data_IF_600767375151
#
_entry.id   IF_600767375151
#
_cell.length_a   1.000
_cell.length_b   1.000
_cell.length_c   1.000
_cell.angle_alpha   90.00
_cell.angle_beta   90.00
_cell.angle_gamma   90.00
#
_symmetry.space_group_name_H-M   'P 1'
#
loop_
_entity.id
_entity.type
_entity.pdbx_description
1 polymer ?
#
# COMPACT_ATOMS: atom_id res chain seq x y z
N UNK A 1 -19.45 4.00 -1.86
CA UNK A 1 -17.88 3.73 -2.06
C UNK A 1 -17.78 2.07 -2.51
N UNK A 2 -17.15 1.59 -3.85
CA UNK A 2 -16.61 0.47 -4.20
C UNK A 2 -15.29 -0.56 -2.48
N UNK A 3 -16.15 -1.39 -2.67
CA UNK A 3 -15.16 -1.96 -1.49
C UNK A 3 -13.67 -2.74 -2.02
N UNK A 4 -12.72 -2.34 -1.65
CA UNK A 4 -11.06 -3.15 -2.03
C UNK A 4 -11.67 -4.13 -3.20
N UNK A 5 -12.29 -5.69 -2.38
CA UNK A 5 -12.91 -6.17 -3.19
C UNK A 5 -13.71 -6.05 -4.23
N UNK A 6 -14.63 -5.56 -4.58
CA UNK A 6 -15.35 -5.18 -5.74
C UNK A 6 -14.38 -4.62 -6.61
N UNK A 7 -13.55 -3.41 -6.23
CA UNK A 7 -12.32 -2.55 -7.07
C UNK A 7 -11.64 -3.95 -7.92
N UNK A 8 -10.89 -4.94 -7.40
CA UNK A 8 -9.87 -5.83 -7.38
C UNK A 8 -11.02 -6.65 -8.39
N UNK A 9 -12.21 -7.40 -8.24
CA UNK A 9 -13.21 -8.20 -9.34
C UNK A 9 -13.38 -7.31 -10.53
N UNK A 10 -13.52 -5.93 -10.65
CA UNK A 10 -13.71 -5.49 -11.28
C UNK A 10 -13.14 -4.68 -12.79
N UNK A 11 -11.52 -4.98 -11.69
CA UNK A 11 -10.40 -4.44 -12.63
C UNK A 11 -9.48 -6.02 -13.48
N UNK A 12 -9.90 -7.30 -12.44
CA UNK A 12 -9.08 -8.32 -12.62
C UNK A 12 -10.38 -9.25 -13.71
N UNK A 13 -11.62 -8.65 -13.68
CA UNK A 13 -12.71 -9.32 -14.71
C UNK A 13 -12.74 -10.33 -13.97
N UNK A 14 -12.67 -10.50 -12.61
CA UNK A 14 -13.01 -11.73 -12.12
C UNK A 14 -14.75 -12.11 -11.91
N UNK A 15 -15.16 -13.00 -11.61
CA UNK A 15 -16.10 -13.54 -11.14
C UNK A 15 -16.49 -13.65 -9.56
N UNK A 16 -17.37 -12.93 -8.77
CA UNK A 16 -17.75 -13.20 -7.41
C UNK A 16 -17.41 -14.71 -6.96
N UNK A 17 -17.76 -15.65 -8.02
CA UNK A 17 -17.26 -17.04 -7.83
C UNK A 17 -15.57 -17.12 -7.71
N UNK A 18 -15.21 -16.78 -8.71
CA UNK A 18 -13.43 -17.06 -8.62
C UNK A 18 -12.90 -16.29 -8.01
N UNK A 19 -13.59 -14.98 -7.09
CA UNK A 19 -12.88 -14.40 -5.92
C UNK A 19 -13.47 -15.20 -5.02
N UNK A 20 -14.73 -15.95 -4.56
CA UNK A 20 -14.81 -17.05 -3.60
C UNK A 20 -13.83 -17.23 -3.67
N UNK A 21 -13.69 -18.67 -4.59
CA UNK A 21 -12.17 -19.72 -4.71
C UNK A 21 -10.90 -19.01 -3.89
N UNK A 22 -10.51 -18.25 -4.55
CA UNK A 22 -9.28 -17.63 -4.70
C UNK A 22 -9.10 -17.31 -2.93
N UNK A 23 -9.91 -16.64 -2.61
CA UNK A 23 -10.28 -16.40 -1.06
C UNK A 23 -10.76 -17.33 -0.04
N UNK A 24 -10.85 -18.92 -0.20
CA UNK A 24 -11.24 -19.94 0.50
C UNK A 24 -12.43 -19.39 1.04
N UNK A 25 -13.33 -18.49 0.15
CA UNK A 25 -14.60 -18.60 0.81
C UNK A 25 -15.77 -18.92 0.06
N UNK A 26 -17.09 -18.34 0.28
CA UNK A 26 -18.38 -18.56 -0.53
C UNK A 26 -18.52 -17.65 -1.23
N UNK A 27 -19.25 -17.72 -2.65
CA UNK A 27 -20.15 -16.64 -3.45
C UNK A 27 -20.86 -15.89 -2.19
N UNK A 28 -21.55 -16.73 -1.41
CA UNK A 28 -22.70 -15.42 -1.08
C UNK A 28 -22.09 -14.21 0.38
N UNK A 29 -20.67 -14.96 0.99
CA UNK A 29 -19.78 -14.34 1.46
C UNK A 29 -19.62 -13.33 0.64
N UNK A 30 -18.56 -13.45 -0.54
CA UNK A 30 -17.98 -12.10 -1.23
C UNK A 30 -19.33 -10.95 -2.12
N UNK A 31 -20.59 -11.51 -1.70
CA UNK A 31 -21.90 -10.56 -2.53
C UNK A 31 -22.44 -10.01 -1.09
N UNK A 32 -22.06 -10.09 -0.10
CA UNK A 32 -22.15 -9.93 1.43
C UNK A 32 -21.46 -8.76 1.45
N UNK A 33 -20.05 -8.92 1.51
CA UNK A 33 -19.16 -7.94 1.89
C UNK A 33 -19.32 -6.87 0.63
N UNK A 34 -19.50 -7.09 -0.48
CA UNK A 34 -19.23 -6.23 -1.72
C UNK A 34 -20.54 -5.22 -1.24
N UNK A 35 -21.50 -5.94 -0.86
CA UNK A 35 -22.87 -4.90 -0.17
C UNK A 35 -22.68 -4.40 1.15
N UNK A 36 -21.37 -4.43 1.62
CA UNK A 36 -21.35 -3.61 3.16
C UNK A 36 -21.46 -4.54 4.42
N UNK A 37 -22.83 -5.52 3.79
CA UNK A 37 -23.32 -6.42 5.18
C UNK A 37 -22.57 -7.03 6.06
N UNK A 38 -21.22 -7.27 5.93
CA UNK A 38 -19.92 -8.07 6.53
C UNK A 38 -19.03 -7.73 5.93
N UNK A 39 -17.66 -7.69 6.64
CA UNK A 39 -16.16 -7.53 6.63
C UNK A 39 -15.52 -8.56 5.89
N UNK A 40 -14.90 -8.60 6.00
CA UNK A 40 -13.51 -9.96 5.45
C UNK A 40 -13.18 -9.94 6.84
N UNK A 41 -13.25 -11.67 7.21
CA UNK A 41 -12.52 -12.11 8.82
C UNK A 41 -10.60 -11.96 8.33
N UNK A 42 -10.15 -12.16 9.49
CA UNK A 42 -8.80 -12.29 9.21
C UNK A 42 -7.94 -13.22 8.52
N UNK A 43 -8.64 -14.35 8.46
CA UNK A 43 -8.27 -15.56 7.78
C UNK A 43 -8.25 -15.24 6.39
N UNK A 44 -9.32 -14.70 5.88
CA UNK A 44 -9.80 -14.40 4.23
C UNK A 44 -8.40 -13.31 3.78
N UNK A 45 -8.60 -12.53 4.56
CA UNK A 45 -7.53 -11.53 4.54
C UNK A 45 -6.48 -12.31 4.18
N UNK A 46 -5.52 -12.74 5.61
CA UNK A 46 -4.56 -13.70 4.97
C UNK A 46 -4.45 -14.73 4.07
N UNK A 47 -5.44 -15.07 4.00
CA UNK A 47 -5.65 -16.38 2.80
C UNK A 47 -5.26 -15.39 1.20
N UNK A 48 -5.50 -14.25 1.10
CA UNK A 48 -5.64 -12.94 0.00
C UNK A 48 -4.36 -12.77 0.00
N UNK A 49 -3.54 -12.46 0.92
CA UNK A 49 -1.97 -12.48 0.88
C UNK A 49 -1.09 -13.30 0.71
N UNK A 50 -1.42 -14.67 0.45
CA UNK A 50 -0.95 -15.70 0.54
C UNK A 50 -1.31 -15.87 -1.04
N UNK A 51 -2.86 -15.66 -1.34
CA UNK A 51 -2.92 -16.51 -2.98
C UNK A 51 -3.17 -15.64 -3.73
N UNK A 52 -3.49 -13.87 -3.51
CA UNK A 52 -3.74 -12.96 -4.60
C UNK A 52 -2.34 -12.90 -5.07
N UNK A 53 -2.67 -12.78 -6.42
CA UNK A 53 -1.73 -12.15 -7.18
C UNK A 53 -1.63 -10.56 -7.58
N UNK A 54 -2.58 -9.95 -6.89
CA UNK A 54 -3.32 -8.60 -7.23
C UNK A 54 -2.15 -7.55 -6.62
N UNK A 55 -1.56 -7.14 -6.52
CA UNK A 55 -0.80 -6.06 -5.82
C UNK A 55 -1.10 -5.16 -4.94
N UNK A 56 -2.48 -4.50 -6.15
CA UNK A 56 -3.42 -3.49 -5.46
C UNK A 56 -4.06 -3.56 -4.46
N UNK A 57 -4.90 -4.82 -4.64
CA UNK A 57 -5.96 -5.52 -3.82
C UNK A 57 -5.21 -5.77 -2.67
N UNK A 58 -3.97 -6.47 -2.33
CA UNK A 58 -3.65 -6.46 -1.56
C UNK A 58 -2.80 -5.30 -0.75
N UNK A 59 -2.76 -4.29 -1.25
CA UNK A 59 -2.43 -2.45 -0.66
C UNK A 59 -3.92 -2.20 -0.26
N UNK A 60 -4.96 -1.85 -1.02
CA UNK A 60 -6.30 -1.91 -0.64
C UNK A 60 -7.02 -2.21 0.46
N UNK A 61 -7.07 -3.12 0.38
CA UNK A 61 -7.47 -4.63 1.84
C UNK A 61 -6.49 -4.05 2.96
N UNK A 62 -5.29 -4.01 2.62
CA UNK A 62 -4.50 -3.64 4.29
C UNK A 62 -4.50 -1.76 4.62
N UNK A 63 -4.94 -1.41 3.66
CA UNK A 63 -5.33 0.06 4.00
C UNK A 63 -7.10 0.08 4.97
N UNK A 64 -7.87 -0.97 4.22
CA UNK A 64 -9.13 -0.85 4.84
C UNK A 64 -9.23 -1.59 6.10
N UNK A 65 -8.74 -2.25 6.23
CA UNK A 65 -8.49 -3.45 7.49
C UNK A 65 -7.44 -2.49 9.21
N UNK A 66 -6.22 -1.89 8.17
CA UNK A 66 -5.65 -0.57 9.16
C UNK A 66 -6.21 0.57 10.01
N UNK A 67 -7.81 0.38 9.01
CA UNK A 67 -8.30 1.97 9.22
C UNK A 67 -7.82 3.44 8.76
N UNK A 68 -7.17 3.41 7.29
CA UNK A 68 -6.01 4.11 6.85
C UNK A 68 -4.66 4.21 7.51
N UNK A 69 -4.34 3.48 8.37
CA UNK A 69 -2.90 3.61 8.96
C UNK A 69 -1.82 2.94 8.04
N UNK A 70 -2.34 2.38 6.61
CA UNK A 70 -0.92 1.90 5.73
C UNK A 70 -1.58 3.08 4.18
N UNK A 71 -0.99 3.07 3.56
CA UNK A 71 -1.28 4.18 2.22
C UNK A 71 -2.18 3.11 1.12
N UNK A 72 -3.50 3.61 0.49
CA UNK A 72 -4.47 2.84 -0.35
C UNK A 72 -3.94 2.78 -1.60
N UNK A 73 -4.09 1.86 -2.47
CA UNK A 73 -3.40 2.12 -3.71
C UNK A 73 -4.01 2.99 -4.73
N UNK A 74 -3.14 3.59 -5.56
CA UNK A 74 -3.59 4.72 -6.65
C UNK A 74 -4.49 4.41 -7.57
N UNK A 75 -5.57 5.11 -7.56
CA UNK A 75 -6.90 5.77 -8.29
C UNK A 75 -6.32 5.75 -9.30
N UNK A 76 -6.99 5.12 -10.58
CA UNK A 76 -6.52 5.48 -12.04
C UNK A 76 -7.27 6.81 -12.20
N UNK A 77 -8.75 7.03 -11.79
CA UNK A 77 -9.16 8.08 -12.00
C UNK A 77 -9.01 9.28 -11.52
N UNK A 78 -7.94 9.49 -10.64
CA UNK A 78 -7.48 10.46 -10.21
C UNK A 78 -5.88 10.87 -10.45
N UNK A 79 -5.03 9.82 -10.78
CA UNK A 79 -3.80 9.55 -11.34
C UNK A 79 -3.47 8.99 -12.57
N UNK A 80 -2.71 9.37 -13.31
CA UNK A 80 -2.02 8.66 -14.50
C UNK A 80 -1.23 7.35 -13.48
N UNK A 81 -1.80 5.93 -14.08
CA UNK A 81 -1.03 5.28 -13.67
C UNK A 81 0.58 4.59 -14.41
N UNK A 82 0.58 5.11 -15.53
CA UNK A 82 1.71 4.89 -16.51
C UNK A 82 3.01 4.78 -15.78
N UNK A 83 4.15 3.75 -15.73
CA UNK A 83 5.19 3.64 -14.90
C UNK A 83 6.20 5.19 -14.98
N UNK A 84 5.99 5.61 -15.93
CA UNK A 84 6.66 6.84 -15.84
C UNK A 84 6.02 8.35 -15.33
N UNK A 85 4.53 8.68 -15.50
CA UNK A 85 4.27 9.21 -14.27
C UNK A 85 4.15 8.63 -13.06
N UNK A 86 4.26 7.63 -12.46
CA UNK A 86 4.61 7.24 -11.03
C UNK A 86 5.92 7.77 -10.34
N UNK A 87 6.77 7.04 -11.47
CA UNK A 87 8.23 7.71 -11.33
C UNK A 87 8.50 9.02 -11.21
N UNK A 88 8.13 9.75 -11.84
CA UNK A 88 8.14 11.00 -11.60
C UNK A 88 7.50 11.60 -10.58
N UNK A 89 6.10 11.52 -9.89
CA UNK A 89 5.72 11.46 -9.10
C UNK A 89 6.39 11.17 -7.95
N UNK A 90 7.03 10.16 -7.58
CA UNK A 90 7.90 9.49 -6.89
C UNK A 90 9.19 10.41 -6.59
N UNK A 91 9.90 10.36 -7.79
CA UNK A 91 10.83 11.65 -7.80
C UNK A 91 10.72 12.90 -6.89
N UNK A 92 9.58 13.53 -7.32
CA UNK A 92 9.26 15.03 -6.57
C UNK A 92 9.11 14.73 -5.18
N UNK A 93 8.18 13.93 -4.97
CA UNK A 93 8.14 13.69 -3.47
C UNK A 93 9.22 13.21 -2.76
N UNK A 94 9.96 12.60 -3.00
CA UNK A 94 11.90 12.26 -2.60
C UNK A 94 12.35 13.59 -2.47
N UNK A 95 12.61 14.47 -3.54
CA UNK A 95 12.99 15.66 -3.60
C UNK A 95 12.46 16.97 -2.40
N UNK A 96 11.05 16.60 -2.18
CA UNK A 96 10.23 17.26 -1.23
C UNK A 96 10.41 17.27 0.51
N UNK A 97 10.73 15.71 0.20
CA UNK A 97 11.21 15.16 1.85
C UNK A 97 12.59 15.43 2.03
N UNK A 98 13.61 15.77 0.98
CA UNK A 98 14.46 15.88 1.23
C UNK A 98 15.08 17.18 1.59
N UNK A 99 14.62 18.29 1.12
CA UNK A 99 14.27 19.33 1.60
C UNK A 99 13.94 19.97 3.13
N UNK A 100 12.95 19.32 2.92
CA UNK A 100 12.15 19.34 4.46
C UNK A 100 12.69 18.42 5.31
N UNK A 101 13.66 17.68 5.32
CA UNK A 101 14.53 16.85 5.91
C UNK A 101 15.99 17.60 6.37
N UNK A 102 16.54 18.93 5.27
CA UNK A 102 17.46 19.76 5.37
C UNK A 102 17.80 20.76 6.33
N UNK A 103 15.58 21.17 6.28
CA UNK A 103 15.66 22.45 7.21
C UNK A 103 15.05 22.24 8.51
N UNK A 104 14.47 20.81 8.70
CA UNK A 104 14.22 20.94 9.80
C UNK A 104 15.00 20.11 10.81
N UNK A 105 14.85 20.38 12.36
CA UNK A 105 15.44 19.78 12.82
C UNK A 105 14.92 18.91 13.96
N UNK A 106 15.87 17.60 13.97
CA UNK A 106 14.82 16.11 14.56
C UNK A 106 15.65 15.91 15.75
N UNK A 107 16.72 16.32 15.88
CA UNK A 107 17.95 15.88 17.24
C UNK A 107 17.16 16.37 18.69
N UNK A 108 16.38 16.98 19.19
CA UNK A 108 16.07 17.48 20.30
C UNK A 108 14.65 16.12 20.55
N UNK A 109 14.51 15.82 21.66
CA UNK A 109 13.89 14.78 22.29
C UNK A 109 12.38 15.01 22.68
N UNK A 110 11.47 14.81 22.08
CA UNK A 110 9.82 15.53 22.17
C UNK A 110 9.34 16.32 23.43
N UNK A 111 10.13 15.77 24.32
CA UNK A 111 9.65 15.96 25.71
C UNK A 111 10.19 17.72 25.86
N UNK A 112 10.94 18.14 25.18
CA UNK A 112 11.92 19.60 24.98
C UNK A 112 12.00 20.18 23.94
N UNK A 113 10.75 19.91 23.13
CA UNK A 113 10.51 20.46 21.58
C UNK A 113 8.97 21.57 22.16
N UNK A 114 9.34 22.37 20.87
CA UNK A 114 7.83 23.43 21.51
C UNK A 114 6.80 22.81 20.33
N UNK A 115 6.01 23.43 20.32
CA UNK A 115 4.62 23.63 19.77
C UNK A 115 5.24 23.14 18.34
N UNK A 116 5.56 24.31 17.43
CA UNK A 116 5.94 24.78 16.34
C UNK A 116 7.23 23.95 16.12
N UNK A 117 8.15 23.54 16.82
CA UNK A 117 8.82 22.10 16.36
C UNK A 117 8.35 20.94 16.23
N UNK A 118 7.16 20.56 17.18
CA UNK A 118 6.72 19.34 17.32
C UNK A 118 5.60 19.14 15.77
N UNK A 119 5.19 20.65 14.99
CA UNK A 119 4.83 20.58 14.06
C UNK A 119 5.42 20.20 12.78
N UNK A 120 6.71 20.87 12.99
CA UNK A 120 7.78 20.76 11.42
C UNK A 120 8.01 19.28 12.16
N UNK A 121 7.91 18.51 13.08
CA UNK A 121 8.42 16.83 12.84
C UNK A 121 7.08 16.33 12.28
N UNK A 122 5.55 16.91 12.84
CA UNK A 122 4.78 16.02 11.86
C UNK A 122 5.08 16.30 10.13
N UNK A 123 5.07 17.46 9.82
CA UNK A 123 5.39 17.74 8.51
C UNK A 123 6.27 16.83 7.62
N UNK A 124 7.46 16.72 8.42
CA UNK A 124 8.31 15.44 8.35
C UNK A 124 7.44 14.12 7.71
N UNK A 125 7.07 13.77 8.70
CA UNK A 125 6.52 12.59 8.92
C UNK A 125 5.10 12.24 7.79
N UNK A 126 4.62 13.50 7.59
CA UNK A 126 3.11 13.40 6.38
C UNK A 126 4.32 13.56 5.41
N UNK A 127 4.98 14.19 4.82
CA UNK A 127 5.97 14.48 3.24
C UNK A 127 6.29 13.38 2.92
N UNK A 128 6.81 12.33 4.01
CA UNK A 128 7.37 10.63 4.25
C UNK A 128 6.74 9.87 4.01
N UNK A 129 5.06 10.28 4.40
CA UNK A 129 3.94 9.18 3.98
C UNK A 129 3.62 9.58 2.32
N UNK A 130 4.10 10.30 2.22
CA UNK A 130 3.83 10.66 0.40
C UNK A 130 4.45 10.15 -0.54
N UNK A 131 6.05 9.82 -0.28
CA UNK A 131 7.00 9.20 -0.69
C UNK A 131 6.85 7.64 -0.42
N UNK A 132 6.31 7.23 0.86
CA UNK A 132 5.11 5.76 1.13
C UNK A 132 4.05 5.39 -0.13
N UNK A 133 3.69 6.34 -0.21
CA UNK A 133 2.47 6.57 -1.12
C UNK A 133 3.00 6.03 -2.72
N UNK A 134 3.48 6.82 -3.14
CA UNK A 134 4.05 6.41 -4.52
C UNK A 134 5.15 5.81 -5.07
N UNK A 135 6.33 5.75 -3.54
CA UNK A 135 6.83 3.75 -3.87
C UNK A 135 6.29 2.43 -3.46
N UNK A 136 4.52 2.77 -3.10
CA UNK A 136 4.30 1.77 -2.91
C UNK A 136 3.61 1.21 -4.15
N UNK A 137 2.81 2.23 -4.98
CA UNK A 137 2.09 2.28 -6.32
C UNK A 137 2.70 2.06 -7.18
N UNK A 138 4.48 2.07 -7.90
CA UNK A 138 5.58 2.43 -8.27
C UNK A 138 5.81 0.52 -8.27
N UNK A 139 6.05 -0.01 -6.79
CA UNK A 139 6.02 -1.35 -6.68
C UNK A 139 4.68 -2.03 -6.97
N UNK A 140 3.65 -1.66 -6.98
CA UNK A 140 2.44 -2.45 -7.31
C UNK A 140 2.34 -2.26 -8.95
N UNK A 141 2.65 -1.33 -9.72
CA UNK A 141 2.36 -1.40 -10.88
C UNK A 141 3.66 -2.13 -11.43
N UNK A 142 5.03 -1.89 -11.12
CA UNK A 142 5.65 -3.22 -11.68
C UNK A 142 5.68 -4.32 -11.53
N UNK A 143 4.96 -4.92 -10.26
CA UNK A 143 4.55 -6.29 -9.85
C UNK A 143 3.59 -6.38 -11.32
N UNK A 144 2.71 -5.74 -11.32
CA UNK A 144 1.33 -5.97 -12.50
C UNK A 144 2.04 -5.97 -13.95
N UNK A 145 2.85 -5.15 -14.25
CA UNK A 145 3.25 -4.88 -15.49
C UNK A 145 4.42 -6.20 -16.22
N UNK A 146 5.33 -6.66 -14.94
CA UNK A 146 6.12 -7.57 -15.58
C UNK A 146 5.80 -9.08 -14.55
N UNK A 147 4.53 -9.09 -14.28
CA UNK A 147 3.87 -10.38 -13.71
C UNK A 147 5.23 -10.93 -12.68
N UNK A 148 5.54 -10.30 -11.59
CA UNK A 148 6.20 -10.72 -10.26
C UNK A 148 5.62 -11.16 -9.54
N UNK A 149 6.35 -12.21 -8.77
CA UNK A 149 5.72 -12.63 -7.39
C UNK A 149 5.92 -11.47 -6.27
N UNK A 150 4.88 -10.69 -5.75
CA UNK A 150 4.71 -10.12 -4.40
C UNK A 150 5.69 -10.74 -3.46
N UNK A 151 5.63 -11.86 -2.80
CA UNK A 151 6.36 -12.41 -2.21
C UNK A 151 7.64 -12.40 -2.37
N UNK A 152 8.04 -13.14 -3.35
CA UNK A 152 9.71 -13.44 -3.68
C UNK A 152 10.60 -11.95 -4.09
N UNK A 153 9.57 -10.78 -4.57
CA UNK A 153 10.10 -9.34 -4.22
C UNK A 153 10.76 -9.04 -2.80
N UNK A 154 9.45 -9.27 -1.92
CA UNK A 154 9.59 -9.39 -0.06
C UNK A 154 10.86 -9.89 0.44
N UNK A 155 11.00 -10.98 -0.10
CA UNK A 155 12.05 -12.10 0.32
C UNK A 155 13.34 -11.79 0.19
N UNK A 156 13.78 -11.67 -0.92
CA UNK A 156 15.13 -10.81 -1.80
C UNK A 156 15.33 -9.75 -1.05
N UNK A 157 14.67 -8.67 -0.59
CA UNK A 157 15.10 -7.60 0.52
C UNK A 157 15.47 -8.56 2.13
N UNK A 158 14.29 -8.98 2.46
CA UNK A 158 14.73 -9.78 3.57
C UNK A 158 16.12 -10.69 3.90
N UNK A 159 16.35 -11.40 2.65
CA UNK A 159 17.52 -12.03 2.84
C UNK A 159 18.79 -11.61 2.80
N UNK A 160 18.93 -9.81 1.92
CA UNK A 160 19.73 -9.09 1.89
C UNK A 160 20.08 -8.39 3.08
N UNK A 161 19.06 -7.79 3.97
CA UNK A 161 19.06 -7.24 5.37
C UNK A 161 19.93 -8.38 6.60
N UNK A 162 19.14 -9.75 6.00
CA UNK A 162 20.21 -10.57 6.99
C UNK A 162 21.44 -10.86 6.62
N UNK A 163 21.72 -11.15 5.88
CA UNK A 163 23.32 -10.97 5.11
C UNK A 163 24.20 -9.82 5.72
N UNK A 164 23.87 -8.24 5.34
CA UNK A 164 24.31 -7.22 5.74
C UNK A 164 24.49 -7.34 7.29
N UNK A 165 23.10 -7.63 8.09
CA UNK A 165 23.58 -7.59 10.08
C UNK A 165 24.85 -8.22 10.41
N UNK A 166 25.11 -9.42 9.25
CA UNK A 166 25.95 -10.40 10.00
C UNK A 166 27.96 -9.50 9.79
N UNK A 167 27.75 -8.39 9.88
CA UNK A 167 29.00 -7.51 10.49
C UNK A 167 29.21 -7.16 11.99
#
# INVERSE_FOLDING_TARGET
MNTSLQRHRQRTRRTQLQVAEMLLTTKPNICNVEKGRRNLSADIIMTGFERCDDPIFLTDINFEISNGYTVPAANEQIFDDHRICIKERLLNEIEEVVEVLNHIRIDKRPDYCTKDEIENVRRIAAETYDVVFEAQSLINKIILDYNFNPQELAQSRNQRLKMERRI
#
